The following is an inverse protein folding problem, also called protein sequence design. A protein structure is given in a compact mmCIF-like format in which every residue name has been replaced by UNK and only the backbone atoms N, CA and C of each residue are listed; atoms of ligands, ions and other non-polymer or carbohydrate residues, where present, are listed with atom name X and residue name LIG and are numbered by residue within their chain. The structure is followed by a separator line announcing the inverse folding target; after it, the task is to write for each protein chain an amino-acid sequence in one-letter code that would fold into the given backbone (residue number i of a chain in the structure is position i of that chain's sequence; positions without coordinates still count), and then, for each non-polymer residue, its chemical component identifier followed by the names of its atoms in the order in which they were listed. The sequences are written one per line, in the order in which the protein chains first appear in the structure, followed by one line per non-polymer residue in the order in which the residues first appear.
data_IF_677964815712
#
_entry.id   IF_677964815712
#
_cell.length_a   1.000
_cell.length_b   1.000
_cell.length_c   1.000
_cell.angle_alpha   90.00
_cell.angle_beta   90.00
_cell.angle_gamma   90.00
#
_symmetry.space_group_name_H-M   'P 1'
#
loop_
_entity.id
_entity.type
_entity.pdbx_description
1 polymer ?
#
# COMPACT_ATOMS: atom_id res chain seq x y z
N UNK A 1 3.28 1.96 2.72
CA UNK A 1 2.37 0.45 1.64
C UNK A 1 3.69 0.21 0.72
N UNK A 2 4.61 0.17 0.98
CA UNK A 2 5.56 -0.10 0.25
C UNK A 2 6.41 -1.83 0.21
N UNK A 3 5.38 -2.77 1.66
CA UNK A 3 5.56 -3.81 1.68
C UNK A 3 4.56 -4.51 0.85
N UNK A 4 4.77 -5.73 0.07
CA UNK A 4 3.87 -6.75 -0.55
C UNK A 4 2.85 -7.05 0.19
N UNK A 5 1.42 -7.16 -0.85
CA UNK A 5 0.63 -7.37 -0.64
C UNK A 5 0.19 -9.22 0.38
N UNK A 6 1.27 -9.58 0.25
CA UNK A 6 1.84 -11.04 1.50
C UNK A 6 1.72 -10.74 2.79
N UNK A 7 2.37 -9.53 3.22
CA UNK A 7 2.27 -8.49 4.47
C UNK A 7 0.82 -7.18 4.64
N UNK A 8 0.96 -6.86 3.63
CA UNK A 8 -0.16 -5.80 3.43
C UNK A 8 -1.53 -6.09 2.35
N UNK A 9 -2.21 -6.79 2.73
CA UNK A 9 -3.27 -7.50 2.00
C UNK A 9 -4.15 -6.67 1.96
N UNK A 10 -4.61 -6.10 0.31
CA UNK A 10 -6.36 -5.00 0.35
C UNK A 10 -6.85 -5.06 1.50
N UNK A 11 -7.50 -5.78 1.66
CA UNK A 11 -8.67 -6.27 3.10
C UNK A 11 -8.27 -5.85 4.43
N UNK A 12 -6.86 -5.69 4.92
CA UNK A 12 -6.36 -5.35 5.75
C UNK A 12 -5.89 -3.96 5.51
N UNK A 13 -5.55 -3.69 4.70
CA UNK A 13 -5.55 -1.69 4.52
C UNK A 13 -6.80 -1.07 4.33
N UNK A 14 -7.85 -1.81 3.89
CA UNK A 14 -9.21 -1.48 4.06
C UNK A 14 -9.97 -1.38 5.09
N UNK A 15 -9.28 -2.13 6.29
CA UNK A 15 -9.92 -2.60 7.24
C UNK A 15 -9.33 -1.51 8.34
N UNK A 16 -8.47 -1.23 7.57
CA UNK A 16 -7.54 0.05 9.17
C UNK A 16 -8.84 0.60 9.57
N UNK A 17 -8.84 1.53 10.89
CA UNK A 17 -10.12 2.40 11.22
C UNK A 17 -8.78 3.47 11.97
N UNK A 18 -9.15 4.65 11.70
CA UNK A 18 -8.30 5.77 12.42
C UNK A 18 -8.65 6.50 13.79
N UNK A 19 -9.64 6.03 14.50
CA UNK A 19 -9.42 5.70 16.10
C UNK A 19 -9.13 4.61 16.62
N UNK A 20 -7.88 4.97 17.11
CA UNK A 20 -7.08 4.58 18.05
C UNK A 20 -8.50 4.06 19.06
N UNK A 21 -8.16 2.32 19.65
CA UNK A 21 -8.86 1.80 20.60
C UNK A 21 -8.51 2.56 21.95
N UNK A 22 -9.59 3.11 22.26
CA UNK A 22 -9.28 3.67 24.07
C UNK A 22 -9.56 5.44 23.83
N UNK A 23 -9.73 5.50 22.45
CA UNK A 23 -10.24 7.41 22.60
C UNK A 23 -10.98 7.44 22.65
N UNK A 24 -11.22 8.64 23.78
CA UNK A 24 -12.70 9.36 24.48
C UNK A 24 -13.22 10.61 23.09
N UNK A 25 -14.08 10.81 22.67
CA UNK A 25 -14.52 11.85 22.12
C UNK A 25 -13.81 13.23 21.69
N UNK A 26 -13.03 13.22 22.81
CA UNK A 26 -12.20 14.61 22.83
C UNK A 26 -10.72 14.37 21.72
N UNK A 27 -10.21 13.00 22.28
CA UNK A 27 -9.04 12.50 21.90
C UNK A 27 -9.69 12.15 19.77
N UNK A 28 -11.11 12.24 19.48
CA UNK A 28 -11.34 11.49 18.37
C UNK A 28 -11.95 12.93 17.49
N UNK A 29 -12.19 14.13 18.22
CA UNK A 29 -12.30 15.48 17.29
C UNK A 29 -10.85 16.01 16.97
N UNK A 30 -9.71 15.49 17.70
CA UNK A 30 -8.05 15.53 17.05
C UNK A 30 -7.58 14.94 15.66
N UNK A 31 -8.38 13.76 15.45
CA UNK A 31 -7.94 12.56 14.47
C UNK A 31 -8.76 13.98 13.32
N UNK A 32 -7.80 14.57 12.42
CA UNK A 32 -7.26 15.04 11.53
C UNK A 32 -7.99 14.60 9.89
N UNK A 33 -7.42 13.46 9.89
CA UNK A 33 -7.52 12.56 8.52
C UNK A 33 -6.65 11.65 8.48
N UNK A 34 -6.21 10.94 7.79
CA UNK A 34 -5.77 9.62 7.50
C UNK A 34 -4.29 10.09 6.15
N UNK A 35 -3.39 9.40 6.25
CA UNK A 35 -2.51 9.68 5.34
C UNK A 35 -2.10 8.33 4.94
N UNK A 36 -2.04 7.77 3.39
CA UNK A 36 -1.14 6.82 3.28
C UNK A 36 0.24 6.64 2.40
N UNK A 37 1.47 6.47 3.39
CA UNK A 37 2.30 6.55 2.96
C UNK A 37 3.32 5.01 2.04
N UNK A 38 4.00 5.57 0.95
CA UNK A 38 4.54 4.42 0.11
C UNK A 38 5.96 4.92 0.12
N UNK A 39 7.01 4.61 0.65
CA UNK A 39 8.30 4.47 0.29
C UNK A 39 8.88 3.61 -0.94
N UNK A 40 9.40 4.50 -1.27
CA UNK A 40 10.31 3.79 -2.73
C UNK A 40 11.22 3.19 -2.47
N UNK A 41 12.17 2.89 -1.92
CA UNK A 41 13.36 2.42 -1.37
C UNK A 41 13.61 0.76 -1.90
N UNK A 42 11.93 -0.01 -2.51
CA UNK A 42 12.70 -1.16 -3.05
C UNK A 42 11.41 -1.16 -4.31
N UNK A 43 11.27 -0.03 -4.73
CA UNK A 43 10.34 -0.09 -5.55
C UNK A 43 11.05 0.62 -6.79
N UNK A 44 11.44 -0.21 -8.19
CA UNK A 44 12.21 0.26 -9.31
C UNK A 44 11.85 1.06 -9.92
N UNK A 45 10.92 0.89 -10.53
CA UNK A 45 9.50 1.26 -11.90
C UNK A 45 8.84 1.86 -11.69
N UNK A 46 7.71 2.77 -12.46
CA UNK A 46 6.58 3.58 -11.96
C UNK A 46 5.34 2.21 -12.00
N UNK A 47 5.84 0.98 -13.21
CA UNK A 47 4.67 0.21 -12.85
C UNK A 47 4.32 -0.58 -11.57
N UNK A 48 5.89 -0.80 -10.90
CA UNK A 48 5.69 -1.80 -9.68
C UNK A 48 5.18 -0.84 -8.67
N UNK A 49 5.41 0.73 -9.08
CA UNK A 49 5.15 1.61 -7.48
C UNK A 49 3.20 1.51 -7.88
N UNK A 50 2.98 1.56 -9.15
CA UNK A 50 1.45 2.07 -9.34
C UNK A 50 0.46 0.53 -8.71
N UNK A 51 1.25 -0.68 -9.06
CA UNK A 51 1.03 -1.77 -8.70
C UNK A 51 1.10 -2.19 -7.12
N UNK A 52 1.70 -1.32 -6.39
CA UNK A 52 1.80 -1.43 -4.65
C UNK A 52 0.69 -0.07 -4.43
N UNK A 53 0.48 1.24 -4.94
CA UNK A 53 -0.65 2.41 -4.86
C UNK A 53 -1.52 1.26 -4.55
N UNK A 54 -1.96 1.05 -5.73
CA UNK A 54 -3.25 0.79 -6.19
C UNK A 54 -3.93 -0.70 -6.50
N UNK A 55 -4.65 -1.12 -6.01
CA UNK A 55 -6.40 -0.50 -4.93
C UNK A 55 -6.07 0.21 -3.31
N UNK A 56 -5.12 -0.03 -2.80
CA UNK A 56 -4.34 -0.07 -1.58
C UNK A 56 -4.77 1.60 -0.92
N UNK A 57 -4.24 2.55 -2.34
CA UNK A 57 -4.48 3.99 -1.92
C UNK A 57 -6.05 4.57 -1.91
N UNK A 58 -6.58 3.55 -2.95
CA UNK A 58 -7.87 3.78 -2.74
C UNK A 58 -9.03 3.63 -1.76
N UNK A 59 -8.44 2.63 -1.02
CA UNK A 59 -8.98 1.74 0.48
C UNK A 59 -8.65 2.97 1.43
N UNK A 60 -7.66 3.46 1.25
CA UNK A 60 -7.29 4.79 2.40
C UNK A 60 -8.22 5.77 2.19
N UNK A 61 -9.01 6.11 0.86
CA UNK A 61 -9.46 7.22 0.68
C UNK A 61 -10.72 6.98 1.58
N UNK A 62 -11.24 5.98 0.75
CA UNK A 62 -12.43 5.55 1.06
C UNK A 62 -12.49 5.17 2.83
N UNK A 63 -11.45 4.77 3.32
CA UNK A 63 -11.42 5.42 4.67
C UNK A 63 -11.53 6.30 5.47
N UNK A 64 -10.94 7.42 4.68
CA UNK A 64 -10.61 8.74 4.91
C UNK A 64 -12.22 9.44 4.50
N UNK A 65 -12.89 9.22 3.43
CA UNK A 65 -13.94 9.94 3.00
C UNK A 65 -15.40 9.10 3.56
N UNK A 66 -15.62 7.85 3.65
CA UNK A 66 -16.96 7.51 3.75
C UNK A 66 -17.20 7.15 5.44
N UNK A 67 -18.28 7.35 5.83
CA UNK A 67 -18.95 6.75 7.26
C UNK A 67 -19.19 5.20 7.55
N UNK A 68 -18.35 4.81 8.58
CA UNK A 68 -17.71 3.41 8.77
C UNK A 68 -18.85 3.04 8.82
N UNK A 69 -19.78 3.10 9.51
CA UNK A 69 -21.30 2.43 8.58
C UNK A 69 -21.91 1.88 7.11
N UNK A 70 -21.45 2.68 6.29
CA UNK A 70 -21.55 2.80 4.60
C UNK A 70 -20.54 1.59 3.88
N UNK A 71 -19.14 1.40 4.73
CA UNK A 71 -18.08 0.94 3.92
C UNK A 71 -18.89 -0.64 3.86
N UNK A 72 -18.51 -1.40 2.75
CA UNK A 72 -18.81 -2.61 1.97
C UNK A 72 -17.39 -2.55 1.02
N UNK A 73 -16.50 -3.87 2.15
CA UNK A 73 -15.69 -4.20 1.36
C UNK A 73 -15.90 -4.99 -0.13
N UNK A 74 -17.07 -5.64 -0.39
CA UNK A 74 -17.25 -6.21 -1.81
C UNK A 74 -17.53 -5.13 -2.33
N UNK A 75 -17.88 -4.31 -2.27
CA UNK A 75 -18.60 -3.33 -2.55
C UNK A 75 -17.61 -2.66 -3.57
N UNK A 76 -16.61 -2.33 -2.26
CA UNK A 76 -15.52 -1.94 -2.55
C UNK A 76 -14.56 -2.39 -3.78
N UNK A 77 -14.31 -3.83 -3.40
CA UNK A 77 -13.30 -4.11 -4.76
C UNK A 77 -14.38 -4.47 -5.70
N UNK A 78 -15.56 -4.06 -6.29
CA UNK A 78 -16.07 -4.44 -7.73
C UNK A 78 -16.16 -3.32 -7.61
N UNK A 79 -16.49 -2.32 -7.56
CA UNK A 79 -16.01 -0.88 -7.88
C UNK A 79 -14.46 0.06 -8.02
N UNK A 80 -13.76 -0.99 -7.36
CA UNK A 80 -12.67 -0.60 -8.02
C UNK A 80 -11.58 -1.37 -8.93
N UNK A 81 -12.78 -2.45 -9.47
CA UNK A 81 -12.35 -3.09 -10.63
C UNK A 81 -12.84 -2.61 -11.75
N UNK A 82 -14.10 -1.99 -11.68
CA UNK A 82 -14.53 -1.65 -12.69
C UNK A 82 -13.92 -0.22 -12.77
N UNK A 83 -13.36 0.86 -12.03
CA UNK A 83 -12.61 1.45 -12.55
C UNK A 83 -10.66 1.11 -13.07
N UNK A 84 -10.66 0.08 -13.10
CA UNK A 84 -9.26 -0.08 -13.02
C UNK A 84 -8.91 -0.02 -14.24
N UNK A 85 -9.65 -0.35 -16.14
CA UNK A 85 -9.61 0.15 -16.91
C UNK A 85 -9.40 1.44 -17.53
N UNK A 86 -10.33 2.42 -16.60
CA UNK A 86 -10.11 4.02 -16.44
C UNK A 86 -8.83 4.11 -16.45
N UNK A 87 -8.02 3.67 -15.28
CA UNK A 87 -6.74 4.16 -14.74
C UNK A 87 -5.57 3.26 -15.53
N UNK A 88 -5.58 2.23 -16.03
CA UNK A 88 -5.26 1.55 -17.12
C UNK A 88 -4.91 2.96 -18.55
N UNK A 89 -6.30 3.31 -18.79
CA UNK A 89 -5.67 4.33 -19.90
C UNK A 89 -5.02 5.62 -19.38
N UNK A 90 -4.64 5.90 -18.49
CA UNK A 90 -3.99 7.01 -17.87
C UNK A 90 -2.59 6.59 -17.85
N UNK A 91 -2.12 5.25 -17.91
CA UNK A 91 -1.04 4.30 -17.65
C UNK A 91 -0.91 4.11 -16.13
N UNK A 92 -1.92 4.07 -15.89
CA UNK A 92 -1.85 3.70 -14.38
C UNK A 92 -1.77 2.15 -13.75
N UNK A 93 -1.54 1.38 -14.21
CA UNK A 93 -1.41 -0.63 -13.97
C UNK A 93 -1.34 -0.89 -12.85
N UNK A 94 -2.79 -1.13 -12.07
CA UNK A 94 -3.38 -1.62 -11.06
C UNK A 94 -2.78 -2.95 -10.09
N UNK A 95 -2.70 -3.41 -9.67
CA UNK A 95 -2.45 -4.84 -9.14
C UNK A 95 -4.02 -5.44 -9.16
N UNK A 96 -3.82 -6.83 -10.17
CA UNK A 96 -4.83 -7.55 -10.59
C UNK A 96 -5.56 -7.90 -8.84
N UNK A 97 -6.80 -8.32 -9.29
CA UNK A 97 -7.81 -8.76 -7.75
C UNK A 97 -7.42 -9.60 -7.19
N UNK A 98 -7.02 -10.79 -8.08
CA UNK A 98 -6.12 -12.42 -7.74
C UNK A 98 -5.15 -12.34 -6.64
N UNK A 99 -4.29 -10.32 -6.79
CA UNK A 99 -3.27 -10.44 -5.90
C UNK A 99 -3.66 -9.85 -4.74
N UNK A 100 -4.31 -9.48 -4.12
CA UNK A 100 -5.32 -8.15 -3.30
C UNK A 100 -5.18 -8.72 -1.99
N UNK A 101 -5.58 -10.51 -2.06
CA UNK A 101 -5.70 -11.08 -1.24
C UNK A 101 -5.02 -12.29 -0.71
N UNK A 102 -3.44 -12.39 -0.63
CA UNK A 102 -3.21 -13.90 -1.14
C UNK A 102 -3.69 -14.74 0.09
N UNK A 103 -3.79 -15.56 0.14
CA UNK A 103 -3.85 -16.59 0.50
C UNK A 103 -2.83 -16.95 1.94
N UNK A 104 -2.78 -17.95 3.41
CA UNK A 104 -2.21 -17.78 4.34
C UNK A 104 -0.40 -18.12 3.71
N UNK A 105 -0.71 -19.27 3.17
CA UNK A 105 0.96 -19.77 2.61
C UNK A 105 1.80 -18.80 1.66
N UNK A 106 0.83 -18.04 0.68
CA UNK A 106 1.33 -17.18 -0.25
C UNK A 106 1.42 -16.03 0.44
N UNK A 107 1.38 -15.43 1.62
CA UNK A 107 1.73 -14.86 2.18
C UNK A 107 2.82 -14.91 3.31
N UNK A 108 3.16 -15.97 3.81
CA UNK A 108 4.31 -16.46 4.42
C UNK A 108 5.31 -16.53 3.42
N UNK A 109 5.38 -17.33 2.24
CA UNK A 109 5.93 -17.42 1.00
C UNK A 109 6.32 -15.75 0.77
N UNK A 110 5.41 -15.34 -0.01
CA UNK A 110 6.07 -13.61 -0.15
C UNK A 110 6.42 -12.72 1.06
N UNK A 111 6.58 -13.18 1.78
CA UNK A 111 7.13 -12.44 2.95
C UNK A 111 8.45 -12.57 3.10
N UNK A 112 9.05 -13.89 3.34
CA UNK A 112 10.73 -14.59 2.97
C UNK A 112 10.73 -14.05 1.99
N UNK A 113 10.38 -14.50 0.82
CA UNK A 113 10.80 -13.55 -0.82
C UNK A 113 11.37 -12.41 -0.38
N UNK A 114 10.54 -11.27 0.28
CA UNK A 114 10.51 -10.24 -0.09
C UNK A 114 11.69 -9.79 0.87
N UNK A 115 12.19 -10.48 2.61
CA UNK A 115 13.07 -10.25 3.19
C UNK A 115 14.40 -11.07 2.82
N UNK A 116 14.82 -12.34 1.82
CA UNK A 116 15.05 -12.66 1.35
C UNK A 116 16.09 -12.04 -0.10
N UNK A 117 15.41 -11.15 -0.65
CA UNK A 117 15.60 -10.21 -1.90
C UNK A 117 15.75 -9.00 -1.51
N UNK A 118 15.74 -8.14 -0.17
CA UNK A 118 15.51 -6.79 -0.02
C UNK A 118 17.17 -6.99 1.26
N UNK A 119 17.07 -7.87 1.66
CA UNK A 119 17.95 -8.09 3.30
C UNK A 119 18.59 -9.11 3.20
N UNK A 120 18.42 -10.09 2.64
CA UNK A 120 19.53 -11.41 3.05
C UNK A 120 20.40 -11.49 1.77
N UNK A 121 20.92 -10.64 1.07
CA UNK A 121 22.26 -10.46 0.16
C UNK A 121 22.68 -9.28 0.99
N UNK A 122 24.04 -9.45 1.80
CA UNK A 122 24.87 -8.31 1.83
C UNK A 122 25.17 -7.53 0.86
N UNK A 123 24.36 -6.28 1.09
CA UNK A 123 24.37 -4.74 0.18
C UNK A 123 26.47 -4.60 -0.19
N UNK A 124 27.01 -5.01 -1.83
CA UNK A 124 28.32 -4.07 -1.38
C UNK A 124 28.45 -2.60 -1.04
N UNK A 125 29.58 -2.73 -0.28
CA UNK A 125 29.23 -1.31 0.43
C UNK A 125 29.26 -0.09 -1.61
N UNK A 126 28.55 0.56 -0.88
CA UNK A 126 28.33 1.59 -1.67
C UNK A 126 30.11 2.29 -1.54
N UNK A 127 30.80 2.21 -2.62
CA UNK A 127 31.70 2.85 -2.76
C UNK A 127 31.49 4.52 -2.85
N UNK A 128 31.61 5.31 -1.84
CA UNK A 128 31.39 6.73 -1.34
C UNK A 128 32.15 7.37 -2.55
N UNK A 129 31.22 8.05 -3.76
CA UNK A 129 31.62 8.94 -4.69
C UNK A 129 31.29 10.71 -4.01
N UNK A 130 32.31 10.96 -3.47
CA UNK A 130 32.40 12.62 -2.74
C UNK A 130 31.93 12.83 -4.35
N UNK A 131 31.03 13.70 -4.34
CA UNK A 131 30.45 14.97 -5.30
C UNK A 131 30.88 15.72 -4.76
N UNK A 132 32.53 16.40 -5.61
CA UNK A 132 33.18 17.65 -5.33
C UNK A 132 32.44 18.79 -5.84
N UNK A 133 31.84 19.30 -4.77
CA UNK A 133 31.33 20.63 -4.73
C UNK A 133 32.72 21.73 -5.35
N UNK A 134 32.40 22.16 -6.30
CA UNK A 134 33.49 22.83 -6.73
C UNK A 134 32.93 24.76 -6.81
N UNK A 135 33.71 25.75 -6.47
CA UNK A 135 33.06 26.54 -6.17
C UNK A 135 32.08 28.24 -7.02
#
# INVERSE_FOLDING_TARGET
MDYPYAMTPLKKTYRFNPFVKGLDERGRSNVLGVEGSLWTEHIRDYDGLCMMAYPRFAAIAETGWTPPAQKNYIDFEDRFEALSPLLAAQRIFCAPRKDWNPGPLKRIAGTCSFFANNFGRGQPARSGGAEEEKP
#
